data_IF_034535819063
#
_entry.id   IF_034535819063
#
_cell.length_a   1.000
_cell.length_b   1.000
_cell.length_c   1.000
_cell.angle_alpha   90.00
_cell.angle_beta   90.00
_cell.angle_gamma   90.00
#
_symmetry.space_group_name_H-M   'P 1'
#
loop_
_entity.id
_entity.type
_entity.pdbx_description
1 polymer ?
#
# COMPACT_ATOMS: atom_id res chain seq x y z
N UNK A 1 -7.21 56.09 38.51
CA UNK A 1 -7.15 55.61 36.97
C UNK A 1 -5.67 54.92 37.03
N UNK A 2 -6.03 53.59 37.59
CA UNK A 2 -4.62 52.36 37.44
C UNK A 2 -5.50 51.00 37.49
N UNK A 3 -6.45 50.53 37.51
CA UNK A 3 -7.19 49.25 37.57
C UNK A 3 -7.93 48.97 35.98
N UNK A 4 -7.95 50.13 35.30
CA UNK A 4 -8.21 49.93 33.64
C UNK A 4 -7.17 49.27 33.38
N UNK A 5 -5.87 49.97 32.71
CA UNK A 5 -4.86 49.11 32.39
C UNK A 5 -4.33 47.63 33.02
N UNK A 6 -4.89 47.09 33.66
CA UNK A 6 -4.53 45.72 34.65
C UNK A 6 -5.37 44.52 33.53
N UNK A 7 -7.01 45.56 33.32
CA UNK A 7 -7.57 44.64 32.40
C UNK A 7 -7.48 44.55 31.07
N UNK A 8 -6.68 45.08 30.18
CA UNK A 8 -6.12 44.77 29.06
C UNK A 8 -4.35 44.33 28.62
N UNK A 9 -4.30 43.43 29.99
CA UNK A 9 -2.96 42.62 29.82
C UNK A 9 -3.47 40.90 29.31
N UNK A 10 -4.63 40.78 29.73
CA UNK A 10 -5.24 39.34 29.40
C UNK A 10 -5.46 39.51 28.21
N UNK A 11 -6.36 40.43 27.45
CA UNK A 11 -6.84 40.70 25.53
C UNK A 11 -5.40 40.71 24.83
N UNK A 12 -4.17 41.07 25.49
CA UNK A 12 -2.75 41.51 24.34
C UNK A 12 -2.14 40.47 24.56
N UNK A 13 -2.63 39.01 25.75
CA UNK A 13 -1.76 37.61 26.08
C UNK A 13 -2.64 36.96 24.55
N UNK A 14 -3.92 37.13 24.44
CA UNK A 14 -4.72 36.24 23.47
C UNK A 14 -4.49 36.48 22.53
N UNK A 15 -3.03 37.46 21.91
CA UNK A 15 -3.01 37.96 20.46
C UNK A 15 -1.55 37.25 19.97
N UNK A 16 -1.23 36.44 21.20
CA UNK A 16 0.38 35.46 20.88
C UNK A 16 0.06 34.29 20.90
N UNK A 17 -1.29 33.40 20.60
CA UNK A 17 -1.75 32.39 20.21
C UNK A 17 -2.39 31.53 19.80
N UNK A 18 -2.63 32.03 18.05
CA UNK A 18 -3.31 32.41 17.44
C UNK A 18 -2.81 31.95 16.44
N UNK A 19 -2.94 30.56 15.72
CA UNK A 19 -2.35 30.11 14.46
C UNK A 19 -0.90 29.50 14.66
N UNK A 20 -0.63 27.86 14.99
CA UNK A 20 0.69 27.34 14.48
C UNK A 20 1.70 27.60 16.02
N UNK A 21 1.78 26.65 17.10
CA UNK A 21 2.96 26.85 18.05
C UNK A 21 4.02 26.33 17.19
N UNK A 22 4.08 26.35 16.27
CA UNK A 22 5.61 26.06 15.64
C UNK A 22 5.35 26.73 14.13
N UNK A 23 5.87 28.22 13.94
CA UNK A 23 5.58 28.73 12.43
C UNK A 23 6.42 28.15 11.11
N UNK A 24 8.07 27.83 11.64
CA UNK A 24 8.56 26.70 11.02
C UNK A 24 8.20 25.92 10.81
N UNK A 25 7.90 24.98 11.78
CA UNK A 25 7.81 23.88 11.15
C UNK A 25 6.37 23.54 10.35
N UNK A 26 5.39 24.97 10.47
CA UNK A 26 3.62 24.51 9.55
C UNK A 26 4.65 24.69 8.06
N UNK A 27 5.66 25.77 8.09
CA UNK A 27 5.97 26.15 6.66
C UNK A 27 6.92 24.92 6.24
N UNK A 28 7.80 23.85 7.01
CA UNK A 28 8.22 23.27 6.40
C UNK A 28 7.11 22.11 6.04
N UNK A 29 6.30 21.61 6.53
CA UNK A 29 5.12 20.30 6.45
C UNK A 29 4.53 20.89 5.30
N UNK A 30 4.15 22.12 4.72
CA UNK A 30 4.08 22.96 3.34
C UNK A 30 4.45 22.49 2.36
N UNK A 31 5.74 22.67 2.57
CA UNK A 31 7.27 22.51 1.58
C UNK A 31 7.23 21.05 1.33
N UNK A 32 7.37 20.41 2.54
CA UNK A 32 7.13 18.82 2.19
C UNK A 32 6.05 18.12 1.73
N UNK A 33 5.18 18.44 1.86
CA UNK A 33 3.59 17.94 1.44
C UNK A 33 3.37 18.89 -0.53
N UNK A 34 4.03 19.78 -0.61
CA UNK A 34 3.93 20.17 -1.80
C UNK A 34 5.19 19.41 -2.78
N UNK A 35 6.17 19.02 -2.34
CA UNK A 35 7.38 18.49 -2.63
C UNK A 35 7.00 16.79 -2.94
N UNK A 36 6.48 16.39 -2.06
CA UNK A 36 6.37 14.92 -1.99
C UNK A 36 5.05 14.26 -3.10
N UNK A 37 4.08 15.69 -3.29
CA UNK A 37 2.76 15.10 -4.23
C UNK A 37 3.27 14.72 -6.02
N UNK A 38 4.06 15.87 -6.26
CA UNK A 38 4.81 15.98 -7.57
C UNK A 38 5.59 14.55 -7.57
N UNK A 39 6.53 14.66 -6.43
CA UNK A 39 7.61 13.15 -6.65
C UNK A 39 6.40 11.56 -6.46
N UNK A 40 5.36 11.47 -5.82
CA UNK A 40 4.66 10.63 -5.48
C UNK A 40 3.98 9.92 -7.13
N UNK A 41 3.54 11.21 -7.69
CA UNK A 41 2.57 11.12 -8.78
C UNK A 41 3.98 9.95 -9.89
N UNK A 42 5.37 10.81 -9.93
CA UNK A 42 6.03 10.30 -11.10
C UNK A 42 6.47 8.73 -10.52
N UNK A 43 6.91 8.87 -9.41
CA UNK A 43 7.37 7.36 -8.27
C UNK A 43 6.36 6.43 -9.00
N UNK A 44 4.65 7.08 -8.44
CA UNK A 44 3.44 5.90 -9.29
C UNK A 44 3.89 5.33 -10.44
N UNK A 45 4.11 6.02 -11.35
CA UNK A 45 3.96 5.15 -12.75
C UNK A 45 5.66 4.58 -13.16
N UNK A 46 6.17 4.45 -11.97
CA UNK A 46 7.58 3.72 -12.52
C UNK A 46 7.24 2.05 -10.86
N UNK A 47 6.06 1.85 -10.90
CA UNK A 47 5.54 0.62 -10.49
C UNK A 47 4.72 0.05 -11.73
N UNK A 48 5.22 -1.45 -11.27
CA UNK A 48 4.48 -2.15 -12.43
C UNK A 48 4.09 -3.53 -11.66
N UNK A 49 3.30 -4.37 -12.57
CA UNK A 49 2.87 -5.59 -12.03
C UNK A 49 3.94 -6.84 -12.61
N UNK A 50 4.73 -6.96 -11.88
CA UNK A 50 5.92 -8.47 -12.11
C UNK A 50 4.73 -9.67 -12.08
N UNK A 51 4.60 -10.54 -13.39
CA UNK A 51 3.65 -11.53 -13.03
C UNK A 51 4.24 -12.92 -13.51
N UNK A 52 4.22 -13.92 -13.23
CA UNK A 52 4.57 -15.03 -13.84
C UNK A 52 3.71 -16.22 -13.21
N UNK A 53 3.98 -17.21 -14.37
CA UNK A 53 2.89 -18.46 -13.68
C UNK A 53 4.07 -19.97 -13.08
N UNK A 54 3.42 -20.25 -12.21
CA UNK A 54 4.06 -21.61 -11.78
C UNK A 54 3.45 -22.62 -11.94
N UNK A 55 4.12 -23.27 -12.25
CA UNK A 55 2.81 -24.75 -12.71
C UNK A 55 3.50 -25.79 -12.01
N UNK A 56 3.04 -26.89 -11.42
CA UNK A 56 3.41 -28.13 -10.61
C UNK A 56 2.67 -29.22 -11.03
N UNK A 57 3.00 -30.83 -11.24
CA UNK A 57 1.91 -32.02 -11.22
C UNK A 57 0.99 -31.76 -9.84
N UNK A 58 0.36 -32.28 -9.81
CA UNK A 58 -1.16 -32.97 -8.99
C UNK A 58 -2.07 -31.39 -8.23
N UNK A 59 -2.20 -31.24 -6.96
CA UNK A 59 -3.43 -30.26 -7.02
C UNK A 59 -3.02 -29.50 -6.36
N UNK A 60 -1.57 -29.24 -6.23
CA UNK A 60 -0.71 -27.70 -5.58
C UNK A 60 0.43 -27.24 -6.60
N UNK A 61 0.14 -25.79 -7.10
CA UNK A 61 1.05 -25.13 -7.37
C UNK A 61 0.93 -24.00 -6.33
N UNK A 62 2.41 -23.37 -5.73
CA UNK A 62 2.80 -22.27 -4.80
C UNK A 62 3.65 -21.47 -5.47
N UNK A 63 3.32 -20.27 -5.53
CA UNK A 63 4.26 -19.09 -5.82
C UNK A 63 5.81 -18.89 -4.67
N UNK A 64 6.85 -18.12 -5.48
CA UNK A 64 7.53 -18.08 -4.79
C UNK A 64 7.74 -16.67 -3.56
N UNK A 65 8.44 -16.87 -2.89
CA UNK A 65 8.55 -15.96 -1.72
C UNK A 65 8.52 -14.68 -2.26
N UNK A 66 7.31 -13.29 -1.74
CA UNK A 66 7.51 -12.30 -2.56
C UNK A 66 6.34 -12.17 -3.55
N UNK A 67 5.63 -13.29 -3.87
CA UNK A 67 4.50 -12.69 -4.96
C UNK A 67 3.47 -13.44 -4.59
N UNK A 68 2.68 -12.90 -4.48
CA UNK A 68 0.80 -13.19 -3.87
C UNK A 68 0.10 -13.89 -5.40
N UNK A 69 -0.80 -14.98 -5.03
CA UNK A 69 -1.33 -15.65 -6.20
C UNK A 69 -2.71 -14.17 -6.32
N UNK A 70 -2.81 -14.51 -7.71
CA UNK A 70 -3.88 -13.68 -8.25
C UNK A 70 -5.02 -14.19 -8.97
N UNK A 71 -4.48 -15.33 -9.24
CA UNK A 71 -5.19 -16.48 -10.24
C UNK A 71 -4.97 -18.05 -10.07
N UNK A 72 -5.36 -18.95 -10.00
CA UNK A 72 -5.61 -20.37 -10.16
C UNK A 72 -5.80 -20.98 -11.44
N UNK A 73 -5.27 -22.11 -11.62
CA UNK A 73 -5.95 -23.10 -13.36
C UNK A 73 -5.23 -24.18 -12.84
N UNK A 74 -6.20 -25.07 -13.29
CA UNK A 74 -5.94 -26.43 -13.45
C UNK A 74 -6.17 -26.94 -14.58
N UNK A 75 -5.59 -28.60 -14.13
CA UNK A 75 -5.77 -29.63 -15.49
C UNK A 75 -7.42 -29.75 -15.69
N UNK A 76 -7.34 -30.82 -16.62
CA UNK A 76 -8.34 -31.59 -16.50
C UNK A 76 -9.84 -30.87 -16.46
N UNK A 77 -9.68 -29.57 -17.25
CA UNK A 77 -11.07 -28.68 -17.20
C UNK A 77 -11.51 -28.66 -15.67
N UNK A 78 -10.44 -28.67 -14.74
CA UNK A 78 -11.53 -28.22 -13.62
C UNK A 78 -11.07 -27.03 -13.17
N UNK A 79 -12.95 -26.68 -12.29
CA UNK A 79 -13.00 -24.68 -12.41
C UNK A 79 -12.90 -24.45 -11.15
N UNK A 80 -13.03 -25.89 -9.93
CA UNK A 80 -12.94 -25.20 -8.68
C UNK A 80 -11.29 -25.29 -8.04
N UNK A 81 -11.15 -24.17 -7.42
CA UNK A 81 -9.64 -23.91 -6.73
C UNK A 81 -10.35 -23.32 -5.68
N UNK A 82 -9.03 -23.31 -4.34
CA UNK A 82 -8.96 -22.47 -3.42
C UNK A 82 -7.36 -21.94 -3.63
N UNK A 83 -6.79 -20.61 -3.00
CA UNK A 83 -5.68 -20.33 -2.32
C UNK A 83 -5.80 -20.28 -0.85
N UNK A 84 -4.65 -21.25 -0.48
CA UNK A 84 -3.92 -22.19 0.66
C UNK A 84 -3.08 -20.82 1.34
N UNK A 85 -2.75 -20.50 2.11
CA UNK A 85 -2.08 -19.57 3.12
C UNK A 85 -1.53 -18.32 2.05
N UNK A 86 -2.80 -18.04 1.28
CA UNK A 86 -2.40 -16.97 0.60
C UNK A 86 -1.40 -17.01 -0.63
N UNK A 87 -0.61 -18.04 -0.48
CA UNK A 87 0.81 -18.32 -1.37
C UNK A 87 0.70 -19.58 -2.21
N UNK A 88 -0.38 -20.41 -1.94
CA UNK A 88 -0.72 -21.43 -2.53
C UNK A 88 -1.82 -22.00 -3.03
N UNK A 89 -2.06 -22.13 -4.63
CA UNK A 89 -3.24 -22.56 -5.43
C UNK A 89 -3.52 -24.03 -4.85
N UNK A 90 -4.69 -24.22 -5.11
CA UNK A 90 -5.41 -25.97 -4.74
C UNK A 90 -6.63 -26.10 -5.56
N UNK A 91 -6.27 -27.15 -6.28
CA UNK A 91 -7.20 -27.59 -7.34
C UNK A 91 -8.07 -28.84 -6.82
N UNK A 92 -9.48 -28.57 -6.53
CA UNK A 92 -10.01 -29.52 -5.82
C UNK A 92 -10.96 -30.55 -6.35
N UNK A 93 -10.78 -30.59 -7.46
CA UNK A 93 -11.22 -31.77 -8.18
C UNK A 93 -10.40 -33.00 -8.36
N UNK A 94 -11.29 -34.30 -8.08
CA UNK A 94 -10.45 -35.74 -8.69
C UNK A 94 -9.33 -35.65 -9.17
N UNK A 95 -8.18 -36.44 -8.78
CA UNK A 95 -7.29 -37.44 -9.91
C UNK A 95 -6.94 -35.46 -10.51
N UNK A 96 -6.21 -34.72 -9.83
CA UNK A 96 -5.62 -33.53 -10.66
C UNK A 96 -4.39 -34.03 -11.25
N UNK A 97 -4.20 -33.63 -12.54
CA UNK A 97 -2.74 -33.81 -13.64
C UNK A 97 -2.16 -32.61 -13.12
N UNK A 98 -2.72 -31.70 -13.14
CA UNK A 98 -1.19 -30.29 -12.62
C UNK A 98 -2.25 -29.40 -12.79
N UNK A 99 -1.52 -28.18 -11.62
CA UNK A 99 -2.19 -27.06 -10.78
C UNK A 99 -0.92 -25.78 -11.44
N UNK A 100 -1.81 -24.58 -11.84
CA UNK A 100 -1.18 -23.34 -12.32
C UNK A 100 -1.33 -22.51 -10.93
N UNK A 101 -0.56 -21.22 -10.56
CA UNK A 101 -0.62 -20.56 -10.13
C UNK A 101 -0.07 -19.42 -10.70
N UNK A 102 -0.99 -18.23 -10.72
CA UNK A 102 -0.71 -17.04 -11.57
C UNK A 102 0.15 -16.28 -9.96
N UNK A 103 1.67 -15.79 -10.34
CA UNK A 103 1.82 -15.27 -9.01
C UNK A 103 2.74 -13.71 -9.76
N UNK A 104 2.04 -13.15 -8.96
CA UNK A 104 2.15 -11.27 -9.37
C UNK A 104 3.12 -10.84 -7.86
N UNK A 105 3.80 -9.63 -8.31
CA UNK A 105 4.15 -8.53 -6.84
C UNK A 105 4.08 -7.46 -7.57
N UNK A 106 4.51 -6.18 -7.06
CA UNK A 106 4.84 -4.71 -7.59
C UNK A 106 6.34 -4.81 -7.52
N UNK A 107 6.62 -3.98 -8.56
CA UNK A 107 7.92 -3.84 -8.38
C UNK A 107 8.12 -2.46 -9.27
N UNK A 108 9.31 -2.49 -8.63
CA UNK A 108 9.61 -0.84 -9.76
C UNK A 108 10.47 -1.36 -10.70
N UNK A 109 10.13 -0.30 -11.94
CA UNK A 109 10.61 -0.20 -13.28
C UNK A 109 11.53 0.49 -13.65
N UNK A 110 12.81 0.85 -12.30
CA UNK A 110 13.51 1.73 -13.17
C UNK A 110 14.49 1.11 -13.57
#
# INVERSE_FOLDING_TARGET
MKALALLLLPVLGQLVCGKSLCPVDEAINEKIQDGTRSLILETRRNFGLSCRSVTSRGDLATCPAGFAVTACTCGSACGSWDVRAETTCHCQCAAMDWTGARCCRLQSTA
#
